data_IF_709306601802
#
_entry.id   IF_709306601802
#
_cell.length_a   1.000
_cell.length_b   1.000
_cell.length_c   1.000
_cell.angle_alpha   90.00
_cell.angle_beta   90.00
_cell.angle_gamma   90.00
#
_symmetry.space_group_name_H-M   'P 1'
#
loop_
_entity.id
_entity.type
_entity.pdbx_description
1 polymer ?
#
# COMPACT_ATOMS: atom_id res chain seq x y z
N UNK A 1 26.37 17.28 -52.04
CA UNK A 1 26.85 17.14 -50.66
C UNK A 1 25.91 18.51 -49.98
N UNK A 2 25.14 17.21 -49.19
CA UNK A 2 24.35 17.88 -48.16
C UNK A 2 23.43 16.85 -47.67
N UNK A 3 23.76 16.25 -46.72
CA UNK A 3 22.70 15.28 -46.40
C UNK A 3 23.32 15.17 -44.42
N UNK A 4 23.05 16.01 -43.61
CA UNK A 4 23.54 15.34 -42.68
C UNK A 4 22.75 16.64 -41.50
N UNK A 5 21.65 16.77 -41.57
CA UNK A 5 20.84 17.52 -40.54
C UNK A 5 19.24 16.80 -40.46
N UNK A 6 19.16 16.20 -40.11
CA UNK A 6 17.23 15.01 -39.77
C UNK A 6 17.51 14.04 -39.22
N UNK A 7 18.10 13.95 -37.80
CA UNK A 7 17.53 12.63 -37.06
C UNK A 7 18.07 12.43 -35.47
N UNK A 8 17.96 13.77 -34.71
CA UNK A 8 18.09 14.09 -33.18
C UNK A 8 17.25 14.81 -32.72
N UNK A 9 15.75 14.91 -33.41
CA UNK A 9 15.22 15.80 -32.73
C UNK A 9 13.25 14.48 -32.10
N UNK A 10 13.59 13.91 -32.96
CA UNK A 10 11.85 12.49 -32.85
C UNK A 10 12.63 12.04 -31.64
N UNK A 11 13.72 11.77 -31.17
CA UNK A 11 14.55 10.51 -30.28
C UNK A 11 14.30 11.15 -29.00
N UNK A 12 14.63 12.86 -28.65
CA UNK A 12 14.88 13.48 -27.71
C UNK A 12 12.99 13.92 -26.95
N UNK A 13 12.51 14.16 -28.21
CA UNK A 13 10.82 14.29 -27.74
C UNK A 13 9.92 13.34 -26.92
N UNK A 14 10.43 12.63 -27.98
CA UNK A 14 10.11 10.86 -27.17
C UNK A 14 10.04 10.55 -25.88
N UNK A 15 11.28 10.53 -25.32
CA UNK A 15 11.77 10.53 -23.81
C UNK A 15 11.33 11.61 -23.02
N UNK A 16 11.24 12.63 -23.85
CA UNK A 16 10.80 14.02 -23.28
C UNK A 16 9.21 13.58 -22.67
N UNK A 17 8.40 13.22 -23.46
CA UNK A 17 7.11 13.11 -23.39
C UNK A 17 6.84 12.04 -22.35
N UNK A 18 7.42 10.43 -22.54
CA UNK A 18 7.59 9.50 -21.55
C UNK A 18 7.63 9.71 -20.44
N UNK A 19 9.11 10.95 -19.96
CA UNK A 19 9.08 11.35 -18.77
C UNK A 19 8.23 11.99 -18.05
N UNK A 20 7.66 12.89 -18.45
CA UNK A 20 6.44 13.87 -18.12
C UNK A 20 5.03 12.59 -17.81
N UNK A 21 4.90 11.92 -18.76
CA UNK A 21 3.75 11.16 -18.52
C UNK A 21 4.16 10.52 -17.63
N UNK A 22 5.66 9.40 -17.12
CA UNK A 22 5.57 8.99 -15.70
C UNK A 22 5.56 9.45 -14.39
N UNK A 23 6.22 11.04 -14.95
CA UNK A 23 6.29 11.91 -13.64
C UNK A 23 4.16 12.45 -13.28
N UNK A 24 3.80 12.80 -14.33
CA UNK A 24 2.35 12.89 -14.30
C UNK A 24 1.79 11.83 -13.40
N UNK A 25 1.65 10.66 -13.93
CA UNK A 25 1.43 9.53 -13.15
C UNK A 25 1.66 9.26 -11.69
N UNK A 26 2.70 9.45 -11.06
CA UNK A 26 3.43 9.44 -10.27
C UNK A 26 2.49 10.53 -9.21
N UNK A 27 2.41 11.63 -9.70
CA UNK A 27 1.71 12.66 -8.49
C UNK A 27 0.47 12.66 -8.76
N UNK A 28 -0.57 11.72 -10.15
CA UNK A 28 -2.03 11.21 -9.54
C UNK A 28 -2.01 10.03 -8.75
N UNK A 29 -0.74 9.33 -9.13
CA UNK A 29 -0.96 7.90 -7.55
C UNK A 29 -0.53 8.20 -6.09
N UNK A 30 0.62 9.47 -6.14
CA UNK A 30 0.46 9.82 -4.88
C UNK A 30 -0.63 10.57 -4.18
N UNK A 31 -1.39 11.54 -5.01
CA UNK A 31 -2.84 12.14 -4.68
C UNK A 31 -3.52 10.93 -3.76
N UNK A 32 -4.18 9.63 -5.16
CA UNK A 32 -4.98 9.00 -5.09
C UNK A 32 -4.83 7.99 -3.67
N UNK A 33 -3.26 7.54 -3.55
CA UNK A 33 -2.54 6.49 -2.54
C UNK A 33 -2.61 7.63 -1.33
N UNK A 34 -2.31 8.54 -0.91
CA UNK A 34 -2.41 9.71 -0.19
C UNK A 34 -4.14 9.80 0.66
N UNK A 35 -5.15 9.85 -0.15
CA UNK A 35 -6.26 10.32 0.18
C UNK A 35 -7.00 8.66 0.77
N UNK A 36 -6.12 8.10 0.56
CA UNK A 36 -6.37 6.35 1.21
C UNK A 36 -7.27 6.26 2.49
N UNK A 37 -6.52 6.69 3.41
CA UNK A 37 -6.57 6.34 4.31
C UNK A 37 -7.24 7.72 4.76
N UNK A 38 -7.99 8.86 4.23
CA UNK A 38 -8.53 9.19 4.78
C UNK A 38 -10.17 9.16 5.73
N UNK A 39 -10.70 7.89 4.45
CA UNK A 39 -11.88 7.75 5.46
C UNK A 39 -11.88 6.95 6.32
N UNK A 40 -11.02 6.44 7.17
CA UNK A 40 -10.70 5.85 8.17
C UNK A 40 -10.73 6.35 9.28
N UNK A 41 -10.49 8.11 9.20
CA UNK A 41 -10.42 9.04 10.31
C UNK A 41 -12.26 9.04 10.42
N UNK A 42 -13.01 9.05 9.39
CA UNK A 42 -14.30 9.64 9.39
C UNK A 42 -15.52 8.82 9.63
N UNK A 43 -14.95 7.37 9.45
CA UNK A 43 -15.67 6.38 10.02
C UNK A 43 -15.31 5.44 11.03
N UNK A 44 -15.98 5.14 11.98
CA UNK A 44 -15.17 3.99 12.73
C UNK A 44 -15.07 2.91 12.33
N UNK A 45 -13.65 2.22 12.04
CA UNK A 45 -13.43 1.23 11.23
C UNK A 45 -13.38 0.04 12.16
N UNK A 46 -13.81 -0.15 13.62
CA UNK A 46 -13.62 -0.74 14.56
C UNK A 46 -12.62 -1.99 14.27
N UNK A 47 -12.81 -3.01 14.44
CA UNK A 47 -11.03 -3.86 14.76
C UNK A 47 -10.27 -3.64 12.95
N UNK A 48 -10.84 -3.35 12.02
CA UNK A 48 -10.47 -2.85 10.77
C UNK A 48 -9.99 -4.16 9.52
N UNK A 49 -10.25 -5.44 9.83
CA UNK A 49 -10.85 -7.02 9.27
C UNK A 49 -11.56 -6.89 8.28
N UNK A 50 -12.52 -6.18 8.74
CA UNK A 50 -13.60 -6.40 7.58
C UNK A 50 -13.70 -5.14 6.33
N UNK A 51 -13.30 -3.95 6.34
CA UNK A 51 -12.67 -2.93 6.18
C UNK A 51 -11.50 -3.17 4.89
N UNK A 52 -10.35 -4.02 5.75
CA UNK A 52 -9.72 -4.59 4.72
C UNK A 52 -9.66 -5.75 3.91
N UNK A 53 -10.53 -6.64 3.80
CA UNK A 53 -11.58 -7.35 3.39
C UNK A 53 -12.33 -6.97 2.34
N UNK A 54 -12.99 -6.06 2.07
CA UNK A 54 -13.41 -4.82 1.17
C UNK A 54 -12.47 -4.49 0.51
N UNK A 55 -11.90 -3.53 1.22
CA UNK A 55 -10.63 -2.73 0.32
C UNK A 55 -9.63 -4.13 -0.75
N UNK A 56 -9.63 -5.13 -0.25
CA UNK A 56 -8.94 -5.86 -0.96
C UNK A 56 -9.83 -6.69 -2.21
N UNK A 57 -11.41 -6.66 -2.03
CA UNK A 57 -12.29 -7.15 -2.69
C UNK A 57 -12.21 -6.03 -3.90
N UNK A 58 -12.24 -4.60 -3.64
CA UNK A 58 -12.48 -3.93 -4.58
C UNK A 58 -11.25 -3.50 -5.46
N UNK A 59 -10.10 -3.67 -5.12
CA UNK A 59 -8.70 -4.16 -5.78
C UNK A 59 -8.70 -4.93 -6.88
N UNK A 60 -9.40 -6.02 -6.07
CA UNK A 60 -9.30 -7.55 -7.04
C UNK A 60 -10.39 -7.31 -8.37
N UNK A 61 -11.18 -6.69 -8.11
CA UNK A 61 -12.18 -6.42 -8.93
C UNK A 61 -11.92 -5.31 -10.12
N UNK A 62 -11.40 -4.12 -9.84
CA UNK A 62 -10.73 -3.70 -11.06
C UNK A 62 -9.57 -4.11 -11.43
N UNK A 63 -8.34 -5.08 -10.75
CA UNK A 63 -7.55 -5.89 -11.86
C UNK A 63 -8.12 -6.72 -12.58
N UNK A 64 -9.37 -7.30 -12.46
CA UNK A 64 -10.46 -8.12 -13.07
C UNK A 64 -10.53 -7.55 -14.20
N UNK A 65 -10.97 -6.42 -14.47
CA UNK A 65 -11.64 -5.22 -15.28
C UNK A 65 -10.07 -5.19 -16.32
N UNK A 66 -8.69 -4.85 -15.64
CA UNK A 66 -7.95 -4.55 -16.12
C UNK A 66 -6.95 -5.54 -16.94
N UNK A 67 -7.32 -7.24 -16.40
CA UNK A 67 -6.77 -7.94 -17.06
C UNK A 67 -7.98 -8.94 -18.50
N UNK A 68 -9.07 -8.51 -17.95
CA UNK A 68 -9.81 -8.56 -19.30
C UNK A 68 -9.35 -7.49 -20.36
N UNK A 69 -9.28 -6.39 -20.14
CA UNK A 69 -9.41 -5.40 -21.24
C UNK A 69 -7.44 -5.71 -22.02
N UNK A 70 -6.47 -6.29 -20.93
CA UNK A 70 -5.05 -6.81 -21.92
C UNK A 70 -5.01 -8.25 -22.22
N UNK A 71 -6.37 -8.71 -22.37
CA UNK A 71 -6.83 -9.92 -23.42
C UNK A 71 -6.29 -11.10 -22.43
N UNK A 72 -6.12 -11.10 -21.09
CA UNK A 72 -5.71 -12.25 -19.93
C UNK A 72 -4.54 -12.68 -20.33
N UNK A 73 -3.45 -11.91 -19.74
CA UNK A 73 -1.96 -12.21 -20.00
C UNK A 73 -2.14 -13.66 -19.58
N UNK A 74 -0.74 -14.31 -19.01
CA UNK A 74 -0.41 -15.27 -18.82
C UNK A 74 -0.41 -15.37 -17.05
N UNK A 75 -1.37 -16.05 -16.54
CA UNK A 75 -1.15 -16.23 -14.65
C UNK A 75 0.42 -16.77 -14.53
N UNK A 76 0.81 -15.98 -13.59
CA UNK A 76 1.91 -16.82 -12.79
C UNK A 76 2.01 -16.47 -11.45
N UNK A 77 1.68 -17.71 -10.90
CA UNK A 77 1.41 -18.31 -9.66
C UNK A 77 2.27 -17.19 -8.28
N UNK A 78 3.78 -17.20 -8.73
CA UNK A 78 4.96 -16.97 -8.16
C UNK A 78 4.62 -15.39 -7.79
N UNK A 79 3.82 -14.64 -8.31
CA UNK A 79 3.23 -13.53 -8.45
C UNK A 79 2.50 -13.24 -7.32
N UNK A 80 1.43 -13.86 -7.00
CA UNK A 80 0.12 -14.08 -5.87
C UNK A 80 0.76 -14.46 -4.44
N UNK A 81 2.22 -14.71 -4.75
CA UNK A 81 3.04 -14.66 -3.40
C UNK A 81 3.38 -13.46 -2.88
N UNK A 82 3.99 -12.24 -3.81
CA UNK A 82 4.09 -11.03 -3.45
C UNK A 82 2.64 -10.26 -2.94
N UNK A 83 1.75 -10.64 -3.46
CA UNK A 83 -0.07 -10.11 -3.29
C UNK A 83 -0.02 -10.80 -1.47
N UNK A 84 0.05 -12.18 -1.12
CA UNK A 84 0.00 -12.70 0.31
C UNK A 84 1.47 -11.85 1.28
N UNK A 85 2.12 -11.18 0.66
CA UNK A 85 3.16 -10.46 1.57
C UNK A 85 2.49 -9.26 1.43
N UNK A 86 1.97 -8.73 0.69
CA UNK A 86 1.62 -7.18 0.86
C UNK A 86 0.23 -7.52 1.69
N UNK A 87 -0.56 -8.76 1.50
CA UNK A 87 -1.85 -8.59 2.30
C UNK A 87 -1.87 -8.93 4.43
N UNK A 88 -0.26 -9.21 4.16
CA UNK A 88 -0.05 -9.69 5.45
C UNK A 88 0.42 -8.19 6.28
N UNK A 89 1.42 -7.56 5.39
CA UNK A 89 1.29 -6.14 5.95
C UNK A 89 0.32 -5.30 6.27
N UNK A 90 -0.58 -5.36 5.44
CA UNK A 90 -2.14 -4.68 5.37
C UNK A 90 -2.50 -5.00 6.40
N UNK A 91 -2.79 -6.70 7.15
CA UNK A 91 -3.66 -6.48 8.41
C UNK A 91 -3.08 -5.86 9.58
N UNK A 92 -1.72 -5.27 9.41
CA UNK A 92 -1.22 -4.69 10.72
C UNK A 92 -1.55 -3.02 10.77
N UNK A 93 -1.63 -2.84 9.70
CA UNK A 93 -2.33 -0.80 9.51
C UNK A 93 -3.22 -0.72 10.67
N UNK A 94 -4.32 -1.67 10.80
CA UNK A 94 -5.43 -0.60 11.98
C UNK A 94 -4.78 -1.14 13.25
N UNK A 95 -3.59 -1.81 13.72
CA UNK A 95 -3.27 -1.91 14.80
C UNK A 95 -2.31 -0.48 14.58
N UNK A 96 -1.13 0.11 13.95
CA UNK A 96 -0.44 1.00 13.97
C UNK A 96 -1.31 2.05 13.99
N UNK A 97 -1.79 2.49 13.62
CA UNK A 97 -2.77 2.91 13.29
C UNK A 97 -3.54 3.78 14.81
N UNK A 98 -3.95 2.91 15.57
CA UNK A 98 -4.70 2.86 17.23
C UNK A 98 -3.20 3.02 17.71
N UNK A 99 -2.04 2.59 17.61
CA UNK A 99 -0.98 2.49 18.51
C UNK A 99 0.24 3.42 18.25
N UNK A 100 0.45 4.01 17.34
CA UNK A 100 1.20 5.46 16.69
C UNK A 100 0.30 6.44 16.13
N UNK A 101 -0.69 5.97 15.80
CA UNK A 101 -1.35 7.40 14.88
C UNK A 101 -0.71 7.37 13.85
N UNK A 102 -1.99 7.61 12.53
CA UNK A 102 -2.00 7.42 11.30
C UNK A 102 -0.68 8.01 11.17
N UNK A 103 -0.71 9.42 10.87
CA UNK A 103 1.23 10.06 10.78
C UNK A 103 1.92 9.40 10.62
N UNK A 104 2.35 9.36 11.97
CA UNK A 104 3.76 8.67 12.39
C UNK A 104 4.01 7.12 11.83
N UNK A 105 2.84 6.67 11.84
CA UNK A 105 2.80 5.33 10.86
C UNK A 105 3.00 5.14 9.52
N UNK A 106 2.14 6.29 9.02
CA UNK A 106 2.81 6.25 7.59
C UNK A 106 3.69 6.17 7.41
N UNK A 107 4.62 7.56 7.44
CA UNK A 107 6.41 8.39 7.76
C UNK A 107 7.15 7.12 7.57
N UNK A 108 7.10 6.09 9.07
CA UNK A 108 7.25 4.65 9.09
C UNK A 108 7.79 4.07 8.36
N UNK A 109 6.65 3.53 7.68
CA UNK A 109 6.00 2.31 6.66
C UNK A 109 6.75 3.01 5.17
N UNK A 110 6.63 3.67 5.10
CA UNK A 110 6.96 4.31 4.10
C UNK A 110 8.49 4.38 3.68
N UNK A 111 8.80 5.19 4.55
CA UNK A 111 10.40 5.21 4.97
C UNK A 111 11.03 3.59 4.82
N UNK A 112 10.86 2.73 5.69
CA UNK A 112 11.02 1.30 5.35
C UNK A 112 10.97 0.41 4.35
N UNK A 113 9.91 0.81 3.71
CA UNK A 113 8.98 0.07 2.21
C UNK A 113 10.20 0.71 1.42
N UNK A 114 10.15 2.17 1.17
CA UNK A 114 11.55 2.78 -0.03
C UNK A 114 12.90 2.08 0.73
N UNK A 115 13.69 1.92 1.90
CA UNK A 115 15.03 1.56 1.54
C UNK A 115 14.63 -0.22 1.65
N UNK A 116 14.02 -0.86 2.21
CA UNK A 116 13.69 -2.23 1.66
C UNK A 116 13.82 -2.66 0.09
N UNK A 117 12.14 -2.15 -0.62
CA UNK A 117 12.86 -1.87 -1.93
C UNK A 117 13.74 -1.57 -2.81
N UNK A 118 14.78 -0.67 -2.06
CA UNK A 118 15.49 -0.05 -2.70
C UNK A 118 16.96 -1.06 -2.57
N UNK A 119 17.05 -1.85 -1.33
CA UNK A 119 18.04 -2.94 -0.96
C UNK A 119 18.35 -3.93 -1.71
N UNK A 120 16.46 -4.51 -1.78
CA UNK A 120 16.24 -5.67 -2.69
C UNK A 120 16.33 -5.37 -4.04
N UNK A 121 16.11 -4.55 -4.62
CA UNK A 121 16.93 -4.17 -6.50
C UNK A 121 18.52 -4.35 -6.22
N UNK A 122 18.77 -3.35 -5.31
CA UNK A 122 20.56 -2.56 -5.67
C UNK A 122 21.86 -3.89 -5.05
N UNK A 123 20.86 -4.86 -3.96
CA UNK A 123 21.97 -5.87 -3.55
C UNK A 123 21.53 -7.09 -4.45
N UNK A 124 20.80 -7.20 -5.02
CA UNK A 124 19.82 -8.87 -5.72
C UNK A 124 19.58 -9.66 -4.34
N UNK A 125 18.83 -8.74 -4.01
CA UNK A 125 18.15 -10.00 -2.54
C UNK A 125 16.87 -10.52 -3.39
N UNK A 126 17.23 -12.29 -2.52
CA UNK A 126 16.06 -13.11 -3.67
C UNK A 126 16.26 -13.46 -4.96
N UNK A 127 17.56 -13.60 -5.19
CA UNK A 127 18.55 -14.33 -6.59
C UNK A 127 17.81 -13.39 -7.51
N UNK A 128 17.40 -12.46 -7.55
CA UNK A 128 17.49 -11.06 -8.76
C UNK A 128 18.81 -10.99 -9.17
N UNK A 129 18.83 -10.21 -10.03
CA UNK A 129 20.10 -9.93 -10.49
C UNK A 129 20.54 -8.22 -9.65
N UNK A 130 21.46 -7.96 -9.05
CA UNK A 130 21.97 -6.71 -8.55
C UNK A 130 21.02 -5.19 -9.70
N UNK A 131 21.11 -4.60 -9.47
CA UNK A 131 20.90 -3.35 -10.51
C UNK A 131 21.58 -2.02 -10.48
N UNK A 132 22.56 -2.00 -11.80
CA UNK A 132 23.39 -0.93 -11.58
C UNK A 132 22.91 0.49 -12.03
N UNK A 133 23.46 0.91 -11.03
CA UNK A 133 22.23 2.54 -11.35
C UNK A 133 23.56 3.28 -12.00
N UNK A 134 23.56 4.24 -12.84
CA UNK A 134 24.58 5.31 -13.54
C UNK A 134 25.20 6.12 -12.97
N UNK A 135 24.74 6.33 -11.40
CA UNK A 135 25.34 7.23 -10.85
C UNK A 135 24.98 7.09 -9.20
N UNK A 136 25.91 6.08 -9.05
CA UNK A 136 25.71 5.31 -7.28
C UNK A 136 25.93 6.20 -6.18
N UNK A 137 26.39 7.45 -6.53
CA UNK A 137 26.51 8.18 -5.21
C UNK A 137 25.77 8.71 -5.16
N UNK A 138 24.82 9.50 -6.16
CA UNK A 138 23.79 10.25 -5.50
C UNK A 138 22.37 9.43 -5.31
N UNK A 139 22.59 7.97 -5.75
CA UNK A 139 21.74 6.73 -5.30
C UNK A 139 21.82 6.71 -3.69
N UNK A 140 22.79 6.33 -3.20
CA UNK A 140 23.70 6.20 -1.89
C UNK A 140 23.37 7.23 -0.83
N UNK A 141 23.40 8.73 -1.52
CA UNK A 141 23.02 9.57 -0.53
C UNK A 141 21.54 9.59 -0.50
N UNK A 142 20.46 9.35 -1.75
CA UNK A 142 19.30 9.34 -1.60
C UNK A 142 18.92 8.14 -0.30
N UNK A 143 19.40 7.15 -0.32
CA UNK A 143 18.88 6.04 0.38
C UNK A 143 19.48 6.73 1.92
N UNK A 144 20.42 7.04 1.80
CA UNK A 144 21.46 7.43 3.27
C UNK A 144 20.26 8.70 4.28
N UNK A 145 19.68 9.08 3.31
CA UNK A 145 18.55 11.13 3.73
C UNK A 145 17.59 9.75 4.38
N UNK A 146 16.95 9.13 3.15
CA UNK A 146 15.84 8.36 3.93
C UNK A 146 15.93 7.17 5.11
N UNK A 147 16.90 6.81 5.09
CA UNK A 147 17.20 5.91 6.33
C UNK A 147 17.25 7.44 7.62
N UNK A 148 18.05 8.24 7.48
CA UNK A 148 18.22 9.31 7.91
C UNK A 148 16.69 10.16 8.62
N UNK A 149 15.61 9.97 8.03
CA UNK A 149 14.46 10.47 8.53
C UNK A 149 13.47 9.45 8.70
N UNK A 150 13.66 8.09 8.23
CA UNK A 150 13.07 7.27 9.35
C UNK A 150 13.24 6.93 10.92
N UNK A 151 15.09 7.18 10.83
CA UNK A 151 15.54 7.39 12.16
C UNK A 151 14.62 8.23 13.13
N UNK A 152 15.15 9.46 12.81
CA UNK A 152 14.32 11.03 13.31
C UNK A 152 13.05 11.24 13.82
N UNK A 153 12.19 9.99 12.28
CA UNK A 153 10.35 9.40 13.04
C UNK A 153 10.84 9.32 14.01
N UNK A 154 11.36 7.91 14.58
CA UNK A 154 11.45 6.80 15.29
C UNK A 154 11.41 8.15 16.55
N UNK A 155 11.92 8.55 16.65
CA UNK A 155 12.06 9.50 18.09
C UNK A 155 10.71 10.76 18.00
N UNK A 156 10.21 11.32 17.01
CA UNK A 156 9.09 11.69 16.88
C UNK A 156 7.77 11.70 17.47
N UNK A 157 7.63 12.34 18.80
CA UNK A 157 6.74 12.02 19.59
C UNK A 157 5.18 11.90 19.04
N UNK A 158 4.47 10.93 19.61
CA UNK A 158 3.26 10.37 18.68
C UNK A 158 2.09 11.20 19.75
N UNK A 159 1.39 12.05 18.97
CA UNK A 159 -0.06 12.40 19.56
C UNK A 159 -0.85 11.93 18.71
N UNK A 160 -1.43 10.60 19.99
CA UNK A 160 -2.36 9.70 19.71
C UNK A 160 -3.13 10.71 20.69
N UNK A 161 -4.27 11.19 19.94
CA UNK A 161 -5.08 11.77 21.00
C UNK A 161 -6.01 10.83 21.78
N UNK A 162 -6.16 10.18 22.80
CA UNK A 162 -6.64 10.00 24.02
C UNK A 162 -8.17 10.53 23.50
N UNK A 163 -8.75 9.68 23.22
CA UNK A 163 -10.35 10.19 23.08
C UNK A 163 -11.10 10.44 24.27
N UNK A 164 -10.28 11.66 24.88
CA UNK A 164 -10.81 12.28 26.23
C UNK A 164 -11.76 13.19 25.10
N UNK A 165 -12.98 13.25 25.60
CA UNK A 165 -14.03 13.72 24.60
C UNK A 165 -13.59 15.52 24.32
N UNK A 166 -13.07 16.03 23.76
CA UNK A 166 -13.24 17.21 23.16
C UNK A 166 -13.96 17.45 22.03
N UNK A 167 -15.25 17.00 22.32
CA UNK A 167 -16.07 17.28 20.65
C UNK A 167 -15.79 18.84 20.71
N UNK A 168 -15.64 19.15 19.54
CA UNK A 168 -15.76 20.07 18.70
C UNK A 168 -17.31 20.94 19.45
N UNK A 169 -17.33 21.40 20.52
CA UNK A 169 -18.59 22.02 20.68
C UNK A 169 -18.76 23.68 19.93
N UNK A 170 -19.51 23.27 18.78
CA UNK A 170 -20.00 24.24 18.60
C UNK A 170 -21.28 24.38 19.45
N UNK A 171 -21.02 25.59 19.85
CA UNK A 171 -22.26 25.68 21.25
C UNK A 171 -23.25 26.42 21.07
N UNK A 172 -24.24 25.48 20.07
CA UNK A 172 -25.82 25.86 19.97
C UNK A 172 -26.97 24.69 19.75
N UNK A 173 -26.86 23.66 20.66
CA UNK A 173 -27.68 22.99 21.29
C UNK A 173 -27.37 21.78 21.75
N UNK A 174 -27.29 22.69 23.44
CA UNK A 174 -27.80 22.22 24.87
C UNK A 174 -29.17 22.07 25.19
N UNK A 175 -29.93 21.37 24.39
CA UNK A 175 -31.02 21.22 25.36
C UNK A 175 -32.37 20.28 24.87
N UNK A 176 -32.60 18.81 25.24
CA UNK A 176 -33.81 18.29 24.93
C UNK A 176 -32.89 16.80 24.02
N UNK A 177 -32.96 15.69 24.70
CA UNK A 177 -33.32 14.37 24.75
C UNK A 177 -32.64 13.72 25.95
N UNK A 178 -32.90 13.31 26.73
CA UNK A 178 -32.47 12.09 27.34
C UNK A 178 -33.14 11.08 26.08
N UNK A 179 -32.14 10.38 25.77
CA UNK A 179 -32.27 8.84 25.45
C UNK A 179 -30.98 8.06 25.99
N UNK A 180 -31.23 7.28 26.41
CA UNK A 180 -30.32 6.23 27.01
C UNK A 180 -29.73 6.14 25.46
N UNK A 181 -28.74 6.38 24.85
CA UNK A 181 -27.55 6.10 23.45
C UNK A 181 -26.79 5.37 24.89
N UNK A 182 -26.23 3.97 24.52
CA UNK A 182 -25.36 3.09 24.95
C UNK A 182 -24.77 3.10 24.11
N UNK A 183 -23.45 4.06 24.69
CA UNK A 183 -22.25 4.73 23.93
C UNK A 183 -21.53 3.12 24.85
N UNK A 184 -21.80 2.17 23.62
CA UNK A 184 -20.22 1.26 23.93
C UNK A 184 -18.70 1.88 23.33
N UNK A 185 -18.31 2.55 24.55
CA UNK A 185 -17.20 2.76 24.39
C UNK A 185 -16.17 1.50 24.41
N UNK A 186 -16.11 1.08 23.18
CA UNK A 186 -15.01 -0.07 22.67
C UNK A 186 -13.64 -0.01 23.17
N UNK A 187 -13.31 -0.42 24.46
CA UNK A 187 -12.17 -0.46 25.01
C UNK A 187 -11.40 -1.20 24.38
N UNK A 188 -10.55 0.04 23.48
CA UNK A 188 -9.75 -0.93 22.28
C UNK A 188 -8.45 -1.71 23.22
N UNK A 189 -8.00 -2.62 22.27
CA UNK A 189 -7.58 -4.08 23.14
C UNK A 189 -6.20 -2.93 23.27
N UNK A 190 -6.13 -2.02 22.65
CA UNK A 190 -4.34 -1.49 22.83
C UNK A 190 -4.40 -0.11 23.97
N UNK A 191 -5.71 0.16 24.27
CA UNK A 191 -5.57 0.56 25.61
C UNK A 191 -5.24 0.13 26.90
N UNK A 192 -5.22 -1.07 26.64
CA UNK A 192 -4.69 -2.42 27.59
C UNK A 192 -3.01 -2.09 28.16
N UNK A 193 -2.19 -1.36 27.13
CA UNK A 193 -1.07 -0.98 26.97
C UNK A 193 -0.23 0.16 27.79
N UNK A 194 0.64 0.11 28.46
CA UNK A 194 1.63 1.75 28.51
C UNK A 194 2.00 2.61 27.62
N UNK A 195 2.35 3.97 27.31
CA UNK A 195 2.15 4.32 26.24
C UNK A 195 3.91 4.23 26.03
N UNK A 196 4.45 3.95 26.44
CA UNK A 196 5.80 3.26 25.81
C UNK A 196 5.74 1.91 25.20
N UNK A 197 4.33 1.15 25.47
CA UNK A 197 4.63 -0.32 25.23
C UNK A 197 4.03 -0.11 23.51
N UNK A 198 3.00 0.52 23.87
CA UNK A 198 2.00 1.05 23.09
C UNK A 198 3.17 1.21 21.26
N UNK A 199 3.94 2.79 21.48
CA UNK A 199 4.97 2.76 20.82
C UNK A 199 5.45 2.31 20.46
N UNK A 200 6.18 1.36 21.16
CA UNK A 200 7.02 0.19 21.00
C UNK A 200 6.74 -0.69 19.84
N UNK A 201 5.16 -1.57 20.46
CA UNK A 201 4.53 -2.17 19.28
C UNK A 201 4.08 -1.72 18.19
N UNK A 202 3.57 -0.44 17.75
CA UNK A 202 3.25 0.42 16.68
C UNK A 202 4.31 0.93 15.59
N UNK A 203 5.58 1.22 15.98
CA UNK A 203 6.63 1.26 15.42
C UNK A 203 7.42 0.05 15.11
N UNK A 204 7.55 -0.78 15.83
CA UNK A 204 7.70 -2.49 15.18
C UNK A 204 6.78 -3.46 14.19
N UNK A 205 5.73 -2.71 14.58
CA UNK A 205 4.65 -3.43 13.19
C UNK A 205 4.74 -2.75 12.42
N UNK A 206 4.70 -1.13 11.98
CA UNK A 206 5.17 -0.08 10.79
C UNK A 206 6.65 -0.16 10.49
N UNK A 207 7.46 -0.62 10.92
CA UNK A 207 8.93 -1.03 10.30
C UNK A 207 8.53 -2.51 9.88
N UNK A 208 7.95 -3.80 9.97
CA UNK A 208 7.56 -4.60 9.78
C UNK A 208 6.88 -4.71 8.54
N UNK A 209 5.69 -3.93 9.06
CA UNK A 209 4.72 -3.65 7.33
C UNK A 209 5.28 -3.21 5.94
N UNK A 210 6.40 -2.08 6.63
CA UNK A 210 7.57 -1.68 5.73
C UNK A 210 7.95 -2.39 4.49
N UNK A 211 8.98 -3.66 5.40
CA UNK A 211 9.85 -4.34 5.20
C UNK A 211 9.00 -5.50 4.21
N UNK A 212 7.73 -5.50 4.15
CA UNK A 212 6.73 -6.59 3.64
C UNK A 212 6.06 -5.88 2.33
N UNK A 213 5.72 -4.23 2.89
CA UNK A 213 5.60 -3.64 1.26
C UNK A 213 6.37 -3.39 0.22
N UNK A 214 7.65 -3.38 0.83
CA UNK A 214 8.72 -3.51 0.01
C UNK A 214 9.73 -4.92 -0.84
N UNK A 215 9.03 -5.57 -0.08
CA UNK A 215 9.38 -7.06 -1.08
C UNK A 215 8.19 -7.31 -1.40
N UNK A 216 6.90 -7.07 -1.87
CA UNK A 216 5.92 -7.46 -2.25
C UNK A 216 6.12 -7.73 -3.46
N UNK A 217 7.10 -6.40 -4.18
CA UNK A 217 7.02 -7.06 -5.98
C UNK A 217 8.16 -8.02 -6.33
N UNK A 218 8.88 -8.45 -4.84
CA UNK A 218 9.91 -8.90 -5.09
C UNK A 218 9.93 -10.26 -6.23
N UNK A 219 8.84 -11.29 -6.15
CA UNK A 219 8.58 -12.52 -6.37
C UNK A 219 8.15 -11.76 -8.62
N UNK A 220 7.65 -10.89 -8.50
CA UNK A 220 7.72 -10.14 -10.05
C UNK A 220 8.68 -9.83 -10.68
N UNK A 221 9.72 -8.76 -9.95
CA UNK A 221 10.62 -8.66 -10.27
C UNK A 221 11.83 -10.25 -10.76
N UNK A 222 11.67 -10.66 -9.64
CA UNK A 222 12.19 -12.39 -9.39
C UNK A 222 12.26 -12.87 -12.04
N UNK A 223 10.59 -13.20 -11.66
CA UNK A 223 10.24 -13.25 -12.71
C UNK A 223 10.44 -12.70 -13.94
N UNK A 224 10.30 -11.72 -13.99
CA UNK A 224 10.98 -10.57 -14.98
C UNK A 224 12.62 -10.52 -14.96
N UNK A 225 13.46 -10.93 -14.21
CA UNK A 225 14.59 -10.51 -14.44
C UNK A 225 15.19 -12.30 -15.18
N UNK A 226 14.50 -12.98 -14.54
CA UNK A 226 14.99 -14.70 -14.57
C UNK A 226 14.41 -15.00 -16.48
N UNK A 227 13.39 -13.97 -16.60
CA UNK A 227 12.24 -14.20 -18.03
C UNK A 227 13.45 -13.67 -19.10
N UNK A 228 14.52 -13.43 -19.17
CA UNK A 228 16.01 -12.73 -19.65
C UNK A 228 16.51 -13.77 -20.14
N UNK A 229 16.67 -14.61 -19.59
CA UNK A 229 17.42 -16.08 -19.27
C UNK A 229 16.92 -17.31 -20.32
N UNK A 230 16.91 -17.33 -21.25
CA UNK A 230 16.52 -18.60 -22.08
C UNK A 230 16.35 -19.96 -21.64
N UNK A 231 17.23 -20.25 -20.39
CA UNK A 231 17.47 -21.48 -19.83
C UNK A 231 16.26 -21.46 -18.48
N UNK A 232 15.61 -20.34 -17.84
CA UNK A 232 14.94 -20.72 -16.65
C UNK A 232 13.08 -20.88 -17.45
N UNK A 233 12.60 -21.23 -15.89
CA UNK A 233 11.04 -21.87 -16.45
C UNK A 233 10.58 -20.71 -16.68
N UNK A 234 10.96 -19.08 -16.41
CA UNK A 234 10.44 -18.08 -17.08
C UNK A 234 10.50 -16.98 -18.58
N UNK A 235 11.21 -18.26 -18.94
CA UNK A 235 11.67 -17.89 -20.28
C UNK A 235 10.65 -17.08 -21.01
N UNK A 236 11.00 -16.20 -21.64
CA UNK A 236 9.51 -15.37 -22.42
C UNK A 236 8.69 -14.32 -21.80
N UNK A 237 8.43 -14.60 -20.69
CA UNK A 237 7.73 -14.01 -19.61
C UNK A 237 7.34 -12.55 -20.26
N UNK A 238 6.23 -11.55 -19.74
CA UNK A 238 6.31 -10.78 -20.33
C UNK A 238 7.07 -9.51 -18.92
N UNK A 239 7.75 -8.31 -20.26
CA UNK A 239 8.60 -7.57 -18.99
C UNK A 239 7.52 -6.08 -18.78
N UNK A 240 6.08 -6.12 -18.73
CA UNK A 240 5.25 -5.33 -18.96
C UNK A 240 4.33 -5.33 -17.52
N UNK A 241 4.70 -4.93 -16.36
CA UNK A 241 3.88 -4.83 -15.30
C UNK A 241 2.28 -5.25 -15.19
N UNK A 242 2.30 -4.61 -16.36
CA UNK A 242 -0.04 -4.65 -15.87
C UNK A 242 0.23 -6.02 -15.89
N UNK A 243 0.68 -6.88 -16.79
CA UNK A 243 0.56 -8.60 -16.99
C UNK A 243 0.71 -9.52 -15.46
N UNK A 244 1.07 -9.02 -14.67
CA UNK A 244 1.93 -9.90 -13.54
C UNK A 244 0.39 -8.80 -12.59
N UNK A 245 -0.32 -8.18 -12.60
CA UNK A 245 -1.05 -7.37 -11.63
C UNK A 245 -2.54 -8.37 -11.41
N UNK A 246 -2.60 -8.89 -12.35
CA UNK A 246 -3.64 -9.42 -11.89
C UNK A 246 -3.41 -10.77 -11.15
N UNK A 247 -2.50 -11.53 -11.33
CA UNK A 247 -1.96 -11.87 -10.55
C UNK A 247 -1.76 -11.94 -8.87
N UNK A 248 -0.78 -10.95 -8.83
CA UNK A 248 -0.21 -10.13 -7.61
C UNK A 248 -1.93 -9.90 -6.72
N UNK A 249 -2.53 -9.16 -7.29
CA UNK A 249 -4.00 -8.77 -6.59
C UNK A 249 -5.02 -9.91 -6.22
N UNK A 250 -4.69 -11.24 -6.97
CA UNK A 250 -5.70 -12.36 -6.60
C UNK A 250 -4.86 -13.24 -5.21
N UNK A 251 -2.90 -12.96 -5.36
CA UNK A 251 -3.18 -13.39 -3.72
C UNK A 251 -3.44 -12.34 -2.78
N UNK A 252 -3.54 -11.57 -3.28
CA UNK A 252 -4.16 -10.26 -2.41
C UNK A 252 -5.26 -10.91 -1.64
N UNK A 253 -6.33 -10.81 -2.54
CA UNK A 253 -7.93 -11.39 -1.76
C UNK A 253 -7.75 -12.71 -1.67
N UNK A 254 -7.30 -13.92 -1.80
CA UNK A 254 -6.99 -14.84 -1.51
C UNK A 254 -7.02 -14.83 -0.11
N UNK A 255 -5.36 -14.10 0.33
CA UNK A 255 -5.12 -14.32 1.49
C UNK A 255 -5.76 -13.15 2.61
N UNK A 256 -6.45 -11.85 2.09
CA UNK A 256 -7.70 -11.33 2.94
C UNK A 256 -8.71 -12.00 3.11
N UNK A 257 -8.65 -12.89 2.52
CA UNK A 257 -10.47 -14.04 2.49
C UNK A 257 -9.62 -15.10 3.72
N UNK A 258 -8.37 -15.68 3.52
CA UNK A 258 -8.19 -16.57 4.57
C UNK A 258 -8.27 -15.86 6.13
N UNK A 259 -7.68 -14.43 6.50
CA UNK A 259 -7.54 -13.84 7.09
C UNK A 259 -8.89 -13.98 7.81
N UNK A 260 -9.99 -13.17 6.78
CA UNK A 260 -11.40 -12.60 7.22
C UNK A 260 -12.00 -14.02 8.14
N UNK A 261 -11.62 -15.15 7.06
CA UNK A 261 -12.31 -16.78 7.52
C UNK A 261 -12.17 -16.93 9.31
N UNK A 262 -10.11 -16.84 9.13
CA UNK A 262 -9.80 -16.71 10.59
C UNK A 262 -10.43 -16.20 11.52
N UNK A 263 -10.40 -14.88 11.59
CA UNK A 263 -10.97 -13.74 12.23
C UNK A 263 -12.75 -14.22 12.75
N UNK A 264 -13.64 -14.49 11.62
CA UNK A 264 -14.78 -14.95 11.74
C UNK A 264 -14.82 -16.53 12.77
N UNK A 265 -14.01 -16.98 12.91
CA UNK A 265 -13.77 -18.43 13.36
C UNK A 265 -13.30 -17.88 14.91
N UNK A 266 -12.40 -17.05 15.18
CA UNK A 266 -12.21 -16.76 16.20
C UNK A 266 -13.37 -15.61 16.69
N UNK A 267 -14.00 -14.99 16.36
CA UNK A 267 -14.76 -14.24 17.01
C UNK A 267 -16.26 -14.91 17.11
N UNK A 268 -16.27 -16.49 17.25
CA UNK A 268 -17.41 -17.29 16.90
C UNK A 268 -18.49 -16.96 15.97
N UNK A 269 -18.41 -16.42 14.93
CA UNK A 269 -19.14 -16.01 13.62
C UNK A 269 -20.31 -14.30 14.41
N UNK A 270 -20.09 -13.83 15.08
CA UNK A 270 -19.81 -12.57 15.45
C UNK A 270 -18.92 -11.50 15.18
N UNK A 271 -18.72 -11.77 13.79
CA UNK A 271 -17.53 -10.21 13.50
C UNK A 271 -18.10 -9.07 13.55
N UNK A 272 -17.58 -8.07 14.56
CA UNK A 272 -17.92 -6.90 14.39
C UNK A 272 -17.98 -6.41 12.62
N UNK A 273 -19.05 -6.09 12.09
CA UNK A 273 -18.98 -5.81 10.52
C UNK A 273 -19.61 -4.23 10.57
N UNK A 274 -19.09 -3.25 10.55
CA UNK A 274 -19.31 -1.98 10.31
C UNK A 274 -20.24 -1.84 8.76
N UNK A 275 -21.35 -1.70 8.62
CA UNK A 275 -21.78 -1.84 7.31
C UNK A 275 -21.74 -0.12 6.56
N UNK A 276 -21.08 0.77 7.63
CA UNK A 276 -21.12 2.02 7.52
C UNK A 276 -19.44 1.90 6.51
N UNK A 277 -18.78 1.35 6.56
CA UNK A 277 -17.80 1.42 6.06
C UNK A 277 -17.18 0.72 4.39
N UNK A 278 -18.56 0.55 4.31
CA UNK A 278 -19.01 0.07 2.54
C UNK A 278 -18.95 1.07 1.72
N UNK A 279 -19.46 2.67 2.13
CA UNK A 279 -19.90 3.37 1.08
C UNK A 279 -18.20 4.10 0.85
N UNK A 280 -17.59 4.20 1.95
CA UNK A 280 -16.11 5.01 1.53
C UNK A 280 -15.95 4.21 0.73
N UNK A 281 -15.40 2.65 0.42
CA UNK A 281 -15.51 1.59 -0.20
C UNK A 281 -15.56 1.77 -1.68
N UNK A 282 -17.17 2.32 -1.61
CA UNK A 282 -17.14 2.42 -3.43
C UNK A 282 -16.89 3.68 -3.76
N UNK A 283 -16.13 4.56 -3.51
CA UNK A 283 -15.96 5.99 -3.86
C UNK A 283 -13.88 5.40 -4.42
N UNK A 284 -13.65 4.35 -3.73
CA UNK A 284 -12.23 4.16 -4.15
C UNK A 284 -12.46 3.37 -6.16
N UNK A 285 -13.36 3.20 -6.18
CA UNK A 285 -13.35 2.82 -7.74
C UNK A 285 -13.29 3.68 -8.36
N UNK A 286 -14.05 4.89 -8.09
CA UNK A 286 -14.04 6.34 -8.86
C UNK A 286 -12.49 6.58 -9.38
N UNK A 287 -11.22 6.80 -8.47
CA UNK A 287 -10.02 7.24 -9.01
C UNK A 287 -9.35 5.85 -9.44
N UNK A 288 -9.48 4.98 -9.23
CA UNK A 288 -8.85 3.54 -10.09
C UNK A 288 -9.22 3.92 -11.32
N UNK A 289 -10.33 3.83 -11.93
CA UNK A 289 -10.93 3.95 -13.25
C UNK A 289 -10.75 4.65 -14.12
N UNK A 290 -10.40 5.90 -13.66
CA UNK A 290 -9.63 7.54 -14.49
C UNK A 290 -8.49 7.10 -14.55
N UNK A 291 -7.40 6.07 -13.87
CA UNK A 291 -6.00 5.51 -13.84
C UNK A 291 -5.86 4.93 -15.29
N UNK A 292 -6.92 4.09 -15.19
CA UNK A 292 -7.01 2.90 -16.82
C UNK A 292 -7.59 3.80 -17.98
N UNK A 293 -7.81 5.32 -17.88
CA UNK A 293 -8.41 5.97 -19.33
C UNK A 293 -6.88 6.86 -19.19
N UNK A 294 -6.29 6.96 -18.47
CA UNK A 294 -4.62 7.66 -18.96
C UNK A 294 -3.64 6.68 -19.92
N UNK A 295 -3.97 5.51 -19.14
CA UNK A 295 -3.20 4.75 -20.09
C UNK A 295 -3.15 3.75 -21.19
N UNK A 296 -4.25 4.38 -21.71
CA UNK A 296 -4.91 4.27 -23.58
C UNK A 296 -4.33 5.44 -24.55
#
# INVERSE_FOLDING_TARGET
MDYWVADNNHTVSGNSSNLALGFTASVVSVVLFGSNFVPVKKFDTGDGMFFQWILCASIWIVSLVVNIILHSPKFWPLAMVGGCVWATGNVTVVPIVKTIGLGLGLLLWASTNLLTGWASSRFGWFGINPEEVERPYLNYAGAGLSALSAIIFLFVKTEVKSVTSESETTPLLRNSINSEEHAVTDESWVDKFSPLQRRLIGSLLAVGAGVLYGTCFVPVLYIKDHSKNNESIYAGSSQYDLDYVFAHFSGIFLTSTVYFLIYCVVMKNRPRVFPQAILPGKNWLFPMLYTVRFYM
#
